data_IF_472851363207
#
_entry.id   IF_472851363207
#
_cell.length_a   1.000
_cell.length_b   1.000
_cell.length_c   1.000
_cell.angle_alpha   90.00
_cell.angle_beta   90.00
_cell.angle_gamma   90.00
#
_symmetry.space_group_name_H-M   'P 1'
#
loop_
_entity.id
_entity.type
_entity.pdbx_description
1 polymer ?
#
# COMPACT_ATOMS: atom_id res chain seq x y z
N UNK A 1 -19.47 19.33 -11.50
CA UNK A 1 -19.95 17.91 -11.68
C UNK A 1 -19.10 17.19 -11.78
N UNK A 2 -18.32 16.65 -12.87
CA UNK A 2 -17.38 15.76 -13.25
C UNK A 2 -16.23 15.37 -12.56
N UNK A 3 -15.82 16.44 -12.50
CA UNK A 3 -14.18 16.34 -11.22
C UNK A 3 -14.38 15.89 -10.09
N UNK A 4 -15.38 15.80 -9.28
CA UNK A 4 -15.86 15.84 -7.73
C UNK A 4 -15.95 14.33 -8.33
N UNK A 5 -17.06 14.02 -9.07
CA UNK A 5 -17.04 12.18 -8.59
C UNK A 5 -16.24 11.40 -9.18
N UNK A 6 -14.96 11.94 -9.70
CA UNK A 6 -13.82 11.23 -10.34
C UNK A 6 -12.90 10.77 -9.12
N UNK A 7 -12.94 12.33 -8.09
CA UNK A 7 -11.95 12.20 -6.95
C UNK A 7 -12.24 11.41 -6.31
N UNK A 8 -13.64 11.20 -6.10
CA UNK A 8 -14.25 10.46 -4.86
C UNK A 8 -14.49 9.07 -5.17
N UNK A 9 -14.34 8.87 -6.71
CA UNK A 9 -14.29 7.09 -7.13
C UNK A 9 -12.98 6.92 -6.70
N UNK A 10 -11.61 7.75 -7.19
CA UNK A 10 -10.06 7.42 -6.61
C UNK A 10 -10.20 7.53 -5.57
N UNK A 11 -11.28 7.91 -4.59
CA UNK A 11 -10.59 7.81 -2.84
C UNK A 11 -11.05 6.54 -2.45
N UNK A 12 -12.45 6.16 -2.79
CA UNK A 12 -13.01 5.12 -2.76
C UNK A 12 -12.15 3.34 -3.27
N UNK A 13 -11.75 3.45 -4.14
CA UNK A 13 -10.42 2.93 -4.88
C UNK A 13 -9.38 2.33 -3.65
N UNK A 14 -9.02 3.69 -3.55
CA UNK A 14 -7.76 3.25 -2.90
C UNK A 14 -8.08 2.76 -1.37
N UNK A 15 -9.20 3.59 -0.81
CA UNK A 15 -9.43 2.95 0.35
C UNK A 15 -9.33 1.59 0.71
N UNK A 16 -10.30 0.95 -0.15
CA UNK A 16 -11.17 -0.69 -0.77
C UNK A 16 -9.57 -1.15 -0.98
N UNK A 17 -8.67 -0.84 -1.59
CA UNK A 17 -7.45 -1.38 -1.65
C UNK A 17 -6.68 -1.42 -0.01
N UNK A 18 -6.23 -0.08 0.26
CA UNK A 18 -5.79 -0.20 1.74
C UNK A 18 -6.14 -0.56 2.69
N UNK A 19 -7.85 -0.54 2.85
CA UNK A 19 -8.44 -1.72 3.93
C UNK A 19 -7.82 -3.30 3.77
N UNK A 20 -8.27 -3.76 2.54
CA UNK A 20 -8.02 -5.14 2.31
C UNK A 20 -6.70 -5.36 2.65
N UNK A 21 -5.78 -4.46 2.13
CA UNK A 21 -4.47 -4.51 2.53
C UNK A 21 -3.84 -4.90 3.78
N UNK A 22 -4.31 -4.13 4.82
CA UNK A 22 -4.32 -3.47 6.32
C UNK A 22 -5.07 -4.67 6.99
N UNK A 23 -6.24 -5.40 6.55
CA UNK A 23 -7.10 -6.46 7.45
C UNK A 23 -6.37 -7.88 6.93
N UNK A 24 -5.91 -8.31 5.58
CA UNK A 24 -5.01 -9.06 5.25
C UNK A 24 -4.00 -9.53 5.97
N UNK A 25 -3.29 -8.27 6.27
CA UNK A 25 -1.60 -8.24 7.18
C UNK A 25 -2.62 -8.36 8.97
N UNK A 26 -3.80 -7.97 8.61
CA UNK A 26 -3.39 -7.89 10.37
C UNK A 26 -3.95 -8.91 10.99
N UNK A 27 -4.44 -9.97 10.15
CA UNK A 27 -5.31 -11.62 10.05
C UNK A 27 -4.10 -12.09 10.26
N UNK A 28 -2.62 -12.20 9.73
CA UNK A 28 -1.37 -12.49 9.79
C UNK A 28 0.07 -11.33 9.79
N UNK A 29 0.10 -11.13 11.15
CA UNK A 29 1.28 -10.17 11.38
C UNK A 29 2.68 -10.94 11.31
N UNK A 30 2.79 -11.85 11.32
CA UNK A 30 3.42 -12.96 11.39
C UNK A 30 4.63 -13.09 10.09
N UNK A 31 3.60 -13.23 8.88
CA UNK A 31 3.85 -13.21 7.80
C UNK A 31 4.20 -11.49 7.38
N UNK A 32 3.59 -10.65 7.92
CA UNK A 32 4.08 -9.33 7.46
C UNK A 32 5.27 -9.07 8.12
N UNK A 33 5.42 -9.43 8.68
CA UNK A 33 6.81 -9.21 9.79
C UNK A 33 7.85 -10.26 8.45
N UNK A 34 7.90 -11.38 8.30
CA UNK A 34 8.39 -11.98 7.50
C UNK A 34 8.90 -11.16 5.97
N UNK A 35 8.07 -10.94 5.43
CA UNK A 35 7.80 -10.38 3.90
C UNK A 35 8.88 -8.82 4.37
N UNK A 36 8.81 -8.19 5.38
CA UNK A 36 9.84 -7.31 5.69
C UNK A 36 10.70 -7.57 5.26
N UNK A 37 11.22 -8.96 6.15
CA UNK A 37 12.43 -9.67 6.55
C UNK A 37 12.94 -9.90 5.22
N UNK A 38 11.99 -10.41 4.39
CA UNK A 38 12.55 -10.55 2.97
C UNK A 38 13.15 -10.04 1.85
N UNK A 39 12.40 -8.84 2.11
CA UNK A 39 12.05 -7.48 1.72
C UNK A 39 13.74 -7.01 1.61
N UNK A 40 14.31 -7.32 2.43
CA UNK A 40 16.11 -7.37 3.06
C UNK A 40 15.85 -6.46 4.36
N UNK A 41 14.84 -6.10 5.01
CA UNK A 41 15.16 -5.22 6.34
C UNK A 41 15.63 -6.27 7.75
N UNK A 42 16.48 -5.43 8.48
CA UNK A 42 16.90 -6.65 9.49
C UNK A 42 15.65 -6.79 10.42
N UNK A 43 16.28 -7.78 11.06
CA UNK A 43 14.62 -7.89 11.80
C UNK A 43 14.14 -6.84 13.02
N UNK A 44 15.22 -6.42 13.32
CA UNK A 44 14.92 -5.48 14.74
C UNK A 44 13.95 -4.24 14.00
N UNK A 45 13.92 -4.13 12.83
CA UNK A 45 13.13 -3.13 11.70
C UNK A 45 12.23 -3.62 11.57
N UNK A 46 12.34 -4.79 10.67
CA UNK A 46 11.01 -5.45 10.19
C UNK A 46 10.01 -5.79 11.19
N UNK A 47 10.34 -6.32 12.50
CA UNK A 47 9.18 -6.24 13.54
C UNK A 47 8.24 -5.43 13.94
N UNK A 48 8.65 -4.27 14.23
CA UNK A 48 7.73 -3.34 14.41
C UNK A 48 7.05 -2.34 13.00
N UNK A 49 7.88 -2.25 11.85
CA UNK A 49 7.22 -2.52 10.69
C UNK A 49 5.92 -3.05 10.38
N UNK A 50 6.80 -4.31 10.11
CA UNK A 50 5.66 -5.56 9.53
C UNK A 50 4.14 -4.77 11.20
N UNK A 51 4.55 -4.36 12.15
CA UNK A 51 3.28 -5.05 12.91
C UNK A 51 2.54 -3.20 13.23
N UNK A 52 3.17 -2.05 12.52
CA UNK A 52 2.84 -0.90 12.40
C UNK A 52 2.05 -0.46 11.10
N UNK A 53 2.27 -1.19 10.36
CA UNK A 53 1.68 -1.01 8.94
C UNK A 53 0.25 -1.26 8.73
N UNK A 54 0.17 -2.85 9.38
CA UNK A 54 -1.48 -2.62 8.79
C UNK A 54 -2.33 -1.14 9.55
N UNK A 55 -2.19 -1.29 10.74
CA UNK A 55 -2.51 0.10 11.81
C UNK A 55 -2.27 1.68 10.61
N UNK A 56 -1.07 1.69 10.32
CA UNK A 56 -1.01 2.85 9.18
C UNK A 56 -1.96 2.50 7.93
N UNK A 57 -1.85 1.62 7.38
CA UNK A 57 -2.99 1.34 5.97
C UNK A 57 -4.43 1.50 6.30
N UNK A 58 -4.41 1.04 7.61
CA UNK A 58 -5.94 1.33 7.78
C UNK A 58 -6.66 2.50 8.08
N UNK A 59 -5.27 3.16 9.16
CA UNK A 59 -5.67 4.42 9.31
C UNK A 59 -5.69 5.59 8.12
N UNK A 60 -5.00 5.61 7.19
CA UNK A 60 -4.97 6.48 5.63
C UNK A 60 -6.04 5.58 4.90
N UNK A 61 -6.58 4.72 4.78
CA UNK A 61 -8.09 4.08 4.17
C UNK A 61 -9.18 4.80 4.78
N UNK A 62 -9.38 4.43 5.98
CA UNK A 62 -10.62 5.69 6.72
C UNK A 62 -10.16 7.11 6.88
N UNK A 63 -9.48 8.02 6.72
CA UNK A 63 -8.90 9.21 6.57
C UNK A 63 -8.95 9.42 5.34
N UNK A 64 -9.19 8.54 3.66
CA UNK A 64 -9.60 8.82 2.56
C UNK A 64 -11.28 9.00 2.63
N UNK A 65 -11.53 8.48 3.51
CA UNK A 65 -13.25 8.72 3.41
C UNK A 65 -13.84 9.84 4.03
N UNK A 66 -12.67 10.59 5.20
CA UNK A 66 -13.36 11.47 5.69
C UNK A 66 -12.85 12.91 4.59
N UNK A 67 -13.60 13.68 4.07
CA UNK A 67 -13.54 14.93 3.36
C UNK A 67 -12.18 16.01 3.84
N UNK A 68 -12.35 16.43 5.07
CA UNK A 68 -11.06 17.10 5.16
C UNK A 68 -9.49 16.79 5.53
N UNK A 69 -9.98 15.47 6.18
CA UNK A 69 -8.56 14.37 5.63
C UNK A 69 -8.05 14.24 4.74
N UNK A 70 -8.70 14.39 3.90
CA UNK A 70 -8.29 13.19 2.19
C UNK A 70 -6.98 13.87 1.68
N UNK A 71 -6.65 14.64 2.10
CA UNK A 71 -5.94 15.71 0.97
C UNK A 71 -4.64 14.62 1.76
N UNK A 72 -4.33 14.73 3.09
CA UNK A 72 -3.46 14.42 3.87
C UNK A 72 -3.12 12.83 3.97
N UNK A 73 -4.40 12.14 3.72
CA UNK A 73 -3.94 10.66 3.31
C UNK A 73 -4.06 10.26 1.95
N UNK A 74 -4.17 11.10 1.19
CA UNK A 74 -3.88 11.13 -0.16
C UNK A 74 -2.25 11.33 -0.53
N UNK A 75 -0.98 11.83 0.15
CA UNK A 75 -0.06 11.99 0.89
C UNK A 75 0.32 10.51 0.90
N UNK A 76 -0.26 10.15 2.27
CA UNK A 76 0.13 9.48 2.78
C UNK A 76 -0.33 7.98 2.45
N UNK A 77 -0.93 7.73 1.53
CA UNK A 77 -1.59 6.64 0.84
C UNK A 77 -0.13 6.79 -0.89
N UNK A 78 0.22 7.56 -1.56
CA UNK A 78 1.26 7.90 -2.13
C UNK A 78 2.82 7.44 -1.47
N UNK A 79 3.23 7.87 -0.22
CA UNK A 79 3.72 7.63 0.61
C UNK A 79 4.15 6.09 0.78
N UNK A 80 3.12 5.38 1.30
CA UNK A 80 2.92 3.98 1.37
C UNK A 80 3.16 3.95 -0.18
N UNK A 81 2.47 3.35 -0.63
CA UNK A 81 2.32 2.97 -2.26
C UNK A 81 4.37 3.06 -2.93
N UNK A 82 4.58 4.63 -2.72
CA UNK A 82 5.94 4.80 -3.21
C UNK A 82 7.54 3.84 -2.80
N UNK A 83 7.21 3.79 -1.59
CA UNK A 83 8.04 3.08 -0.43
C UNK A 83 7.82 1.42 -0.92
N UNK A 84 6.72 1.34 -1.08
CA UNK A 84 6.11 -0.23 -1.70
C UNK A 84 7.00 -0.22 -3.23
N UNK A 85 6.63 0.41 -3.64
CA UNK A 85 6.91 0.43 -5.46
C UNK A 85 8.61 0.16 -5.60
N UNK A 86 9.05 1.01 -4.80
CA UNK A 86 10.52 1.18 -4.56
C UNK A 86 11.54 -0.04 -3.67
N UNK A 87 10.63 -0.62 -2.88
CA UNK A 87 11.22 -2.01 -2.39
C UNK A 87 11.37 -3.46 -3.19
N UNK A 88 9.80 -3.35 -3.95
CA UNK A 88 9.44 -3.88 -5.07
C UNK A 88 10.80 -4.19 -5.74
N UNK A 89 10.92 -2.76 -6.47
CA UNK A 89 11.70 -2.57 -7.57
C UNK A 89 13.47 -2.87 -7.58
N UNK A 90 13.65 -2.54 -6.30
CA UNK A 90 14.91 -2.74 -6.16
C UNK A 90 15.26 -4.16 -5.82
N UNK A 91 14.63 -5.24 -5.47
CA UNK A 91 14.63 -6.05 -5.19
C UNK A 91 14.58 -6.84 -6.75
N UNK A 92 13.96 -6.65 -7.04
CA UNK A 92 13.47 -7.09 -8.88
C UNK A 92 14.96 -6.49 -9.58
N UNK A 93 15.43 -5.77 -9.37
CA UNK A 93 16.98 -4.65 -10.02
C UNK A 93 17.96 -6.13 -9.61
N UNK A 94 17.81 -6.74 -8.12
CA UNK A 94 18.97 -7.18 -7.56
C UNK A 94 18.62 -8.48 -7.79
N UNK A 95 17.69 -8.67 -9.02
CA UNK A 95 17.63 -10.24 -8.94
C UNK A 95 16.93 -11.38 -8.10
N UNK A 96 16.13 -10.62 -7.11
CA UNK A 96 15.40 -11.19 -6.07
C UNK A 96 14.11 -10.86 -6.47
N UNK A 97 12.83 -12.34 -6.46
CA UNK A 97 12.16 -12.03 -6.34
C UNK A 97 10.96 -12.75 -4.98
N UNK A 98 11.82 -12.06 -4.23
CA UNK A 98 10.65 -12.64 -2.87
C UNK A 98 9.04 -12.47 -3.18
N UNK A 99 7.89 -13.40 -2.47
CA UNK A 99 6.75 -13.72 -2.24
C UNK A 99 5.86 -12.29 -1.67
N UNK A 100 5.02 -11.81 -2.58
CA UNK A 100 4.90 -10.09 -2.23
C UNK A 100 3.52 -10.91 -1.25
N UNK A 101 3.45 -10.53 -0.14
CA UNK A 101 2.31 -11.29 1.09
C UNK A 101 1.47 -9.60 1.33
N UNK A 102 1.08 -9.08 -0.15
CA UNK A 102 0.45 -7.63 0.09
C UNK A 102 -0.86 -7.57 0.83
N UNK A 103 -1.52 -8.92 0.78
CA UNK A 103 -2.86 -9.07 1.11
C UNK A 103 -2.63 -10.09 2.54
N UNK A 104 -1.57 -10.16 2.93
CA UNK A 104 -1.62 -11.12 3.99
C UNK A 104 -1.69 -12.79 3.26
N UNK A 105 -1.88 -13.77 3.67
CA UNK A 105 -2.35 -15.61 2.94
C UNK A 105 -3.46 -15.34 2.03
N UNK A 106 -4.31 -14.24 2.28
CA UNK A 106 -6.00 -14.10 1.32
C UNK A 106 -5.03 -13.79 -0.39
N UNK A 107 -3.77 -13.36 -0.24
CA UNK A 107 -2.54 -12.97 -1.93
C UNK A 107 -1.34 -13.34 -1.69
N UNK A 108 -1.07 -14.38 -2.33
CA UNK A 108 0.73 -14.83 -2.17
C UNK A 108 0.90 -14.24 -4.23
N UNK A 109 1.79 -13.99 -3.99
CA UNK A 109 2.02 -13.32 -5.38
C UNK A 109 3.11 -12.85 -5.25
N UNK A 110 4.11 -13.39 -6.58
CA UNK A 110 5.42 -13.43 -6.53
C UNK A 110 6.10 -12.19 -7.43
N UNK A 111 6.73 -11.41 -6.65
CA UNK A 111 7.22 -10.40 -6.74
C UNK A 111 7.26 -9.97 -8.62
N UNK A 112 6.50 -9.43 -9.48
CA UNK A 112 6.81 -8.73 -10.73
C UNK A 112 6.36 -7.68 -11.78
N UNK A 113 6.21 -7.56 -13.00
CA UNK A 113 5.37 -6.35 -13.85
C UNK A 113 4.06 -6.03 -13.27
N UNK A 114 3.57 -7.47 -12.81
CA UNK A 114 1.74 -6.84 -12.60
C UNK A 114 1.79 -6.57 -11.27
N UNK A 115 2.68 -6.71 -10.55
CA UNK A 115 2.59 -5.97 -8.52
C UNK A 115 3.06 -4.21 -9.02
N UNK A 116 4.18 -4.54 -9.74
CA UNK A 116 4.59 -3.01 -10.05
C UNK A 116 3.32 -2.25 -10.62
N UNK A 117 3.16 -2.82 -11.90
CA UNK A 117 1.91 -1.91 -12.45
C UNK A 117 0.90 -1.27 -11.60
N UNK A 118 0.37 -2.43 -10.93
CA UNK A 118 -1.05 -2.42 -9.99
C UNK A 118 -0.50 -1.07 -9.22
N UNK A 119 0.68 -1.22 -8.48
CA UNK A 119 1.24 0.17 -7.37
C UNK A 119 1.15 0.92 -8.34
N UNK A 120 1.90 1.56 -9.75
CA UNK A 120 1.81 2.34 -10.02
C UNK A 120 0.34 3.19 -10.78
N UNK A 121 -0.29 2.31 -11.34
CA UNK A 121 -1.80 2.54 -11.16
C UNK A 121 -2.46 3.49 -9.86
N UNK A 122 -2.37 2.74 -8.81
CA UNK A 122 -2.70 2.99 -7.28
C UNK A 122 -2.15 4.82 -7.07
N UNK A 123 -0.84 4.78 -7.68
CA UNK A 123 0.08 6.09 -7.61
C UNK A 123 -0.44 6.94 -8.15
N UNK A 124 -0.94 6.73 -9.79
CA UNK A 124 -1.71 7.50 -10.12
C UNK A 124 -3.33 7.87 -9.77
N UNK A 125 -3.84 7.03 -9.32
CA UNK A 125 -4.62 7.69 -8.48
C UNK A 125 -4.88 8.52 -6.95
N UNK A 126 -3.74 8.06 -6.42
CA UNK A 126 -3.86 9.36 -5.22
C UNK A 126 -3.17 10.49 -6.02
N UNK A 127 -2.61 10.51 -7.12
CA UNK A 127 -2.04 11.74 -7.34
C UNK A 127 -3.55 12.43 -8.15
N UNK A 128 -4.56 12.07 -9.11
CA UNK A 128 -5.67 12.66 -9.12
C UNK A 128 -6.10 13.20 -7.80
N UNK A 129 -6.29 12.65 -7.06
CA UNK A 129 -6.83 13.27 -5.83
C UNK A 129 -6.06 14.28 -5.84
N UNK A 130 -4.93 14.39 -5.18
CA UNK A 130 -3.67 15.45 -5.05
C UNK A 130 -3.97 16.81 -6.01
N UNK A 131 -4.23 16.31 -7.48
CA UNK A 131 -4.52 17.35 -7.83
C UNK A 131 -5.79 18.16 -8.00
N UNK A 132 -6.58 17.24 -7.50
CA UNK A 132 -8.42 17.65 -7.74
C UNK A 132 -9.19 17.86 -6.33
N UNK A 133 -8.14 17.64 -5.24
CA UNK A 133 -8.77 18.00 -3.89
C UNK A 133 -8.79 19.07 -3.22
#
# INVERSE_FOLDING_TARGET
>A
MWSVSLALVCRIVLAVVLAGSGIGKLQDLDDSRQMMVDFGLPYAVARPTGTFLPGIELGVALALLVGPTSWWAAWAALGLMGVFTLAVGLNMAAGRRPDCRCFGSLHIATIGWRVLSRNLVLMALAAVVLLKG
#
